data_IF_721986161292
#
_entry.id   IF_721986161292
#
_cell.length_a   1.000
_cell.length_b   1.000
_cell.length_c   1.000
_cell.angle_alpha   90.00
_cell.angle_beta   90.00
_cell.angle_gamma   90.00
#
_symmetry.space_group_name_H-M   'P 1'
#
loop_
_entity.id
_entity.type
_entity.pdbx_description
1 polymer ?
#
# COMPACT_ATOMS: atom_id res chain seq x y z
N UNK A 1 13.57 10.45 -1.04
CA UNK A 1 12.75 9.08 -0.95
C UNK A 1 12.13 9.47 0.32
N UNK A 2 11.08 8.89 1.51
CA UNK A 2 10.40 8.45 2.35
C UNK A 2 10.17 7.82 2.67
N UNK A 3 10.29 6.94 3.52
CA UNK A 3 9.73 5.52 3.74
C UNK A 3 8.51 5.59 4.27
N UNK A 4 7.55 4.34 3.99
CA UNK A 4 6.44 4.56 4.65
C UNK A 4 6.59 3.21 4.68
N UNK A 5 5.64 3.45 6.11
CA UNK A 5 4.90 2.37 6.40
C UNK A 5 3.58 2.13 7.17
N UNK A 6 2.88 1.35 6.66
CA UNK A 6 0.97 1.59 6.77
C UNK A 6 1.00 0.75 7.68
N UNK A 7 0.33 0.33 8.81
CA UNK A 7 -0.22 -0.37 9.39
C UNK A 7 -1.71 -0.76 8.91
N UNK A 8 -2.40 0.11 9.17
CA UNK A 8 -3.47 -0.32 8.25
C UNK A 8 -3.87 0.90 7.32
N UNK A 9 -4.39 0.77 6.23
CA UNK A 9 -4.71 1.18 5.17
C UNK A 9 -6.19 0.64 4.76
N UNK A 10 -7.80 1.39 5.21
CA UNK A 10 -8.63 1.30 4.63
C UNK A 10 -8.80 1.75 3.48
N UNK A 11 -9.24 0.74 2.39
CA UNK A 11 -9.91 1.08 0.93
C UNK A 11 -11.53 -0.12 0.93
N UNK A 12 -11.95 0.75 -0.50
CA UNK A 12 -12.67 0.00 -1.04
C UNK A 12 -12.74 -1.20 -1.51
N UNK A 13 -11.43 -2.04 -1.66
CA UNK A 13 -11.03 -3.13 -1.86
C UNK A 13 -10.32 -4.05 -0.62
N UNK A 14 -10.50 -3.47 0.56
CA UNK A 14 -9.90 -4.33 1.42
C UNK A 14 -9.45 -3.47 2.48
N UNK A 15 -8.92 -3.81 3.41
CA UNK A 15 -7.96 -3.29 4.81
C UNK A 15 -6.34 -3.71 4.08
N UNK A 16 -5.03 -2.97 3.76
CA UNK A 16 -3.95 -3.32 3.75
C UNK A 16 -2.99 -2.87 4.67
N UNK A 17 -1.97 -3.84 4.64
CA UNK A 17 -0.59 -3.07 5.38
C UNK A 17 0.35 -2.71 4.62
N UNK A 18 1.04 -2.05 4.59
CA UNK A 18 1.89 -1.86 3.28
C UNK A 18 3.16 -1.34 3.72
N UNK A 19 4.77 -1.27 3.10
CA UNK A 19 5.64 -0.82 3.21
C UNK A 19 6.52 -0.77 2.11
N UNK A 20 6.84 0.62 2.00
CA UNK A 20 7.73 0.80 0.37
C UNK A 20 8.49 2.48 1.14
N UNK A 21 8.59 3.37 -0.23
CA UNK A 21 9.49 4.29 -0.17
C UNK A 21 8.21 5.09 -1.23
N UNK A 22 8.47 6.60 -0.55
CA UNK A 22 7.56 7.57 -1.78
C UNK A 22 8.49 7.83 -2.52
N UNK A 23 8.48 7.92 -3.57
CA UNK A 23 9.70 8.88 -4.74
C UNK A 23 9.00 9.83 -5.25
N UNK A 24 9.90 10.93 -5.66
CA UNK A 24 9.85 12.22 -6.17
C UNK A 24 9.05 12.12 -7.51
N UNK A 25 7.96 13.13 -7.48
CA UNK A 25 6.61 12.40 -8.01
C UNK A 25 5.20 12.57 -7.80
N UNK A 26 5.05 11.95 -6.75
CA UNK A 26 3.96 10.55 -6.67
C UNK A 26 3.87 9.22 -6.90
N UNK A 27 5.08 8.93 -6.91
CA UNK A 27 5.61 7.35 -7.50
C UNK A 27 5.46 6.90 -6.03
N UNK A 28 4.67 5.63 -5.64
CA UNK A 28 5.09 4.90 -4.60
C UNK A 28 5.93 3.44 -5.01
N UNK A 29 6.59 3.61 -4.24
CA UNK A 29 7.62 1.58 -4.59
C UNK A 29 7.26 0.94 -3.01
N UNK A 30 6.50 -0.26 -3.37
CA UNK A 30 5.80 -0.84 -2.70
C UNK A 30 7.43 -1.98 -2.20
N UNK A 31 7.64 -2.28 -0.83
CA UNK A 31 8.91 -3.87 -0.71
C UNK A 31 7.85 -4.94 -0.40
N UNK A 32 6.82 -4.18 0.65
CA UNK A 32 5.35 -5.33 1.06
C UNK A 32 4.34 -4.74 1.29
N UNK A 33 3.19 -5.77 1.25
CA UNK A 33 1.97 -5.78 0.67
C UNK A 33 1.05 -6.89 1.36
N UNK A 34 0.27 -6.52 2.05
CA UNK A 34 -0.42 -7.60 3.15
C UNK A 34 -2.01 -6.71 3.03
N UNK A 35 -3.01 -7.73 2.74
CA UNK A 35 -4.32 -7.76 2.72
C UNK A 35 -4.52 -8.70 3.90
N UNK A 36 -5.62 -7.93 5.01
CA UNK A 36 -6.85 -8.47 5.92
C UNK A 36 -7.34 -9.55 5.48
N UNK A 37 -7.53 -10.69 5.84
CA UNK A 37 -8.38 -11.44 5.20
C UNK A 37 -9.33 -12.07 6.65
N UNK A 38 -9.42 -13.56 6.77
CA UNK A 38 -10.91 -13.60 7.47
C UNK A 38 -9.78 -14.55 8.65
N UNK A 39 -8.44 -14.90 8.28
CA UNK A 39 -7.67 -15.63 9.37
C UNK A 39 -6.12 -14.41 9.49
N UNK A 40 -6.37 -13.54 9.41
CA UNK A 40 -5.28 -12.50 9.57
C UNK A 40 -4.87 -11.70 8.37
N UNK A 41 -3.46 -11.58 8.19
CA UNK A 41 -2.73 -11.11 6.99
C UNK A 41 -2.19 -11.52 6.11
N UNK A 42 -2.45 -11.70 5.03
CA UNK A 42 -1.61 -11.96 3.92
C UNK A 42 -1.24 -11.35 3.51
N UNK A 43 0.44 -11.88 2.47
CA UNK A 43 1.14 -11.08 2.12
C UNK A 43 0.78 -10.41 0.41
N UNK A 44 0.92 -10.38 -0.39
CA UNK A 44 0.31 -10.35 -1.50
C UNK A 44 1.65 -10.63 -2.46
N UNK A 45 1.52 -11.12 -3.76
CA UNK A 45 3.03 -11.19 -4.43
C UNK A 45 2.95 -9.57 -5.64
N UNK A 46 3.68 -9.12 -4.96
CA UNK A 46 4.07 -7.53 -6.02
C UNK A 46 4.29 -7.58 -7.64
N UNK A 47 4.57 -9.45 -7.63
CA UNK A 47 4.72 -9.15 -9.31
C UNK A 47 3.93 -9.68 -10.38
N UNK A 48 2.51 -10.06 -9.24
CA UNK A 48 1.59 -10.19 -10.19
C UNK A 48 0.86 -9.50 -10.18
N UNK A 49 0.24 -9.38 -11.55
CA UNK A 49 -0.61 -8.17 -12.38
C UNK A 49 -1.82 -7.90 -11.29
N UNK A 50 -2.61 -9.00 -11.18
CA UNK A 50 -3.81 -8.38 -10.53
C UNK A 50 -3.46 -7.41 -8.85
N UNK A 51 -2.04 -8.05 -8.30
CA UNK A 51 -1.89 -7.24 -7.11
C UNK A 51 -1.57 -5.68 -7.67
N UNK A 52 -0.54 -5.38 -8.48
CA UNK A 52 -0.17 -4.61 -9.24
C UNK A 52 -1.29 -3.25 -9.59
N UNK A 53 -2.52 -3.72 -9.73
CA UNK A 53 -3.74 -3.13 -10.19
C UNK A 53 -4.34 -2.65 -8.69
N UNK A 54 -4.28 -3.71 -7.74
CA UNK A 54 -5.15 -3.09 -6.68
C UNK A 54 -4.10 -2.02 -6.36
N UNK A 55 -2.61 -2.51 -6.41
CA UNK A 55 -1.51 -0.97 -5.63
C UNK A 55 -1.89 0.18 -6.85
N UNK A 56 -2.11 0.28 -7.98
CA UNK A 56 -2.67 1.49 -8.43
C UNK A 56 -4.06 1.95 -7.75
N UNK A 57 -4.58 1.13 -7.88
CA UNK A 57 -6.02 1.58 -7.10
C UNK A 57 -6.08 2.23 -5.64
N UNK A 58 -5.63 1.69 -4.91
CA UNK A 58 -4.72 2.29 -3.50
C UNK A 58 -3.62 3.31 -2.97
N UNK A 59 -3.00 3.56 -4.90
CA UNK A 59 -2.00 4.77 -4.16
C UNK A 59 -2.44 5.78 -4.31
N UNK A 60 -3.77 6.64 -4.55
CA UNK A 60 -4.18 7.75 -3.99
C UNK A 60 -4.71 7.65 -2.76
N UNK A 61 -4.76 6.83 -1.80
CA UNK A 61 -4.79 6.53 -0.21
C UNK A 61 -3.73 6.35 0.53
N UNK A 62 -2.30 5.96 -0.29
CA UNK A 62 -1.07 6.23 -0.08
C UNK A 62 -0.69 7.40 0.24
N UNK A 63 -0.70 7.95 -0.82
CA UNK A 63 -0.29 9.32 -1.21
C UNK A 63 -1.48 10.37 -0.04
N UNK A 64 -2.44 10.65 0.07
CA UNK A 64 -2.91 11.12 1.40
C UNK A 64 -2.77 10.83 2.48
N UNK A 65 -2.68 9.48 2.75
CA UNK A 65 -1.61 9.10 4.18
C UNK A 65 -0.74 9.90 4.40
N UNK A 66 0.37 9.62 3.47
CA UNK A 66 1.80 10.42 3.75
C UNK A 66 1.30 11.83 3.55
N UNK A 67 0.52 12.41 2.98
CA UNK A 67 0.57 13.90 3.50
C UNK A 67 0.28 14.29 4.46
N UNK A 68 -0.87 13.29 5.65
CA UNK A 68 -1.39 13.79 6.69
C UNK A 68 -0.07 13.27 7.33
N UNK A 69 0.81 12.50 7.75
CA UNK A 69 1.58 12.34 8.28
C UNK A 69 2.89 13.17 8.33
N UNK A 70 3.18 13.70 9.77
CA UNK A 70 4.12 15.15 9.46
C UNK A 70 5.29 14.62 9.73
#
# INVERSE_FOLDING_TARGET
MATISISRLVTPSGTFRLEGQLIENQKVELNQIDMMGTDGWFSLDLNNRQVQSVVKDITPAILTWAASTP
#
